data_IF_207692583692
#
_entry.id   IF_207692583692
#
_cell.length_a   1.000
_cell.length_b   1.000
_cell.length_c   1.000
_cell.angle_alpha   90.00
_cell.angle_beta   90.00
_cell.angle_gamma   90.00
#
_symmetry.space_group_name_H-M   'P 1'
#
loop_
_entity.id
_entity.type
_entity.pdbx_description
1 polymer ?
#
# COMPACT_ATOMS: atom_id res chain seq x y z
N UNK A 1 11.58 -7.27 0.30
CA UNK A 1 11.05 -6.91 1.81
C UNK A 1 10.15 -5.73 1.91
N UNK A 2 9.03 -6.43 2.16
CA UNK A 2 7.24 -5.40 2.10
C UNK A 2 7.86 -4.10 3.01
N UNK A 3 7.51 -3.10 2.41
CA UNK A 3 7.50 -1.57 2.96
C UNK A 3 5.77 -1.36 2.71
N UNK A 4 5.54 -0.28 3.17
CA UNK A 4 3.90 0.15 3.75
C UNK A 4 4.26 1.83 4.03
N UNK A 5 3.66 2.46 3.25
CA UNK A 5 3.49 4.13 3.34
C UNK A 5 2.64 4.44 4.33
N UNK A 6 3.64 4.54 5.70
CA UNK A 6 2.88 5.20 6.70
C UNK A 6 1.79 6.29 6.65
N UNK A 7 0.54 6.03 6.75
CA UNK A 7 -0.09 7.95 6.41
C UNK A 7 0.56 8.97 7.67
N UNK A 8 0.82 8.75 8.40
CA UNK A 8 1.25 9.65 8.75
C UNK A 8 2.27 10.79 8.70
N UNK A 9 3.19 9.96 8.08
CA UNK A 9 5.00 10.41 7.66
C UNK A 9 4.37 10.72 6.37
N UNK A 10 3.62 10.11 5.15
CA UNK A 10 3.68 9.80 4.12
C UNK A 10 4.81 9.00 3.57
N UNK A 11 6.09 8.78 4.14
CA UNK A 11 7.03 7.94 4.20
C UNK A 11 6.90 6.46 4.09
N UNK A 12 7.58 5.46 3.02
CA UNK A 12 7.75 4.07 3.34
C UNK A 12 8.25 4.08 4.24
N UNK A 13 7.37 2.84 4.96
CA UNK A 13 8.30 2.17 5.97
C UNK A 13 8.41 0.76 6.09
N UNK A 14 9.40 -0.13 6.68
CA UNK A 14 9.47 -1.69 7.02
C UNK A 14 8.49 -1.89 7.04
N UNK A 15 7.63 -2.78 7.36
CA UNK A 15 6.58 -3.68 7.58
C UNK A 15 6.52 -4.47 9.17
N UNK A 16 8.10 -4.72 8.74
CA UNK A 16 8.99 -6.13 9.41
C UNK A 16 10.53 -5.80 9.45
N UNK A 17 10.88 -4.86 10.46
CA UNK A 17 12.53 -4.63 10.56
C UNK A 17 13.15 -5.64 11.02
N UNK A 18 12.54 -6.12 11.72
CA UNK A 18 13.22 -7.41 12.47
C UNK A 18 12.96 -8.65 11.11
N UNK A 19 13.03 -9.54 10.62
CA UNK A 19 13.65 -10.88 9.55
C UNK A 19 12.65 -12.13 10.53
N UNK A 20 12.52 -12.30 11.66
CA UNK A 20 12.01 -12.87 12.85
C UNK A 20 11.29 -12.37 13.83
N UNK A 21 10.92 -10.92 14.02
CA UNK A 21 10.31 -10.29 14.87
C UNK A 21 8.80 -10.13 14.39
N UNK A 22 8.05 -11.10 15.67
CA UNK A 22 6.50 -11.10 15.43
C UNK A 22 5.92 -9.71 14.97
N UNK A 23 5.21 -9.44 13.89
CA UNK A 23 4.77 -8.37 13.68
C UNK A 23 3.61 -8.24 13.83
N UNK A 24 2.28 -7.21 14.80
CA UNK A 24 1.26 -7.42 15.14
C UNK A 24 0.63 -6.23 13.95
N UNK A 25 -0.66 -7.01 13.07
CA UNK A 25 -1.64 -6.54 12.81
C UNK A 25 -2.95 -5.60 13.18
N UNK A 26 -3.15 -4.89 13.33
CA UNK A 26 -4.58 -4.14 13.94
C UNK A 26 -5.41 -3.77 12.71
N UNK A 27 -6.33 -4.59 12.50
CA UNK A 27 -7.51 -3.88 11.83
C UNK A 27 -8.66 -3.05 12.46
N UNK A 28 -8.78 -1.72 12.32
CA UNK A 28 -9.87 -0.74 13.03
C UNK A 28 -10.96 -0.69 11.85
N UNK A 29 -12.07 -1.58 12.33
CA UNK A 29 -13.21 -1.66 11.66
C UNK A 29 -14.43 -1.16 12.76
N UNK A 30 -15.45 -0.15 12.29
CA UNK A 30 -16.61 0.06 13.12
C UNK A 30 -17.64 -0.22 12.43
N UNK A 31 -18.11 -0.85 12.12
CA UNK A 31 -19.67 -1.47 11.65
C UNK A 31 -19.37 -2.39 10.88
N UNK A 32 -20.64 -2.65 9.91
CA UNK A 32 -20.75 -3.94 9.07
C UNK A 32 -20.52 -2.72 7.35
N UNK A 33 -20.09 -2.47 6.76
CA UNK A 33 -20.09 -1.76 5.62
C UNK A 33 -19.30 -2.01 4.35
N UNK A 34 -18.94 -1.58 3.27
CA UNK A 34 -18.19 -2.38 2.35
C UNK A 34 -16.55 -1.86 2.52
N UNK A 35 -16.14 -0.29 3.08
CA UNK A 35 -15.00 0.05 3.80
C UNK A 35 -14.74 -0.44 4.88
N UNK A 36 -14.92 -0.82 5.85
CA UNK A 36 -14.50 -2.09 6.72
C UNK A 36 -14.17 -3.22 6.11
N UNK A 37 -15.09 -3.83 4.83
CA UNK A 37 -14.84 -5.14 4.78
C UNK A 37 -13.54 -5.17 3.67
N UNK A 38 -13.14 -3.72 2.96
CA UNK A 38 -11.79 -3.51 2.33
C UNK A 38 -11.26 -3.35 3.38
N UNK A 39 -10.87 -2.75 4.39
CA UNK A 39 -9.81 -2.72 5.96
C UNK A 39 -9.74 -4.27 6.03
N UNK A 40 -10.81 -4.65 6.58
CA UNK A 40 -10.27 -6.66 6.89
C UNK A 40 -9.54 -6.89 5.65
N UNK A 41 -9.93 -6.61 4.10
CA UNK A 41 -9.36 -7.68 2.96
C UNK A 41 -7.81 -7.10 2.83
N UNK A 42 -7.76 -5.39 2.93
CA UNK A 42 -6.39 -5.14 2.85
C UNK A 42 -5.65 -5.72 4.32
N UNK A 43 -6.21 -5.95 5.50
CA UNK A 43 -5.38 -6.61 6.63
C UNK A 43 -4.81 -8.01 6.72
N UNK A 44 -5.86 -8.43 5.89
CA UNK A 44 -5.74 -10.27 5.40
C UNK A 44 -4.65 -10.43 4.20
N UNK A 45 -4.27 -9.55 3.79
CA UNK A 45 -2.89 -9.21 2.00
C UNK A 45 -2.11 -8.83 2.97
N UNK A 46 -1.95 -7.58 3.72
CA UNK A 46 -0.76 -7.57 4.79
C UNK A 46 -0.33 -8.90 5.70
N UNK A 47 -1.28 -9.52 6.05
CA UNK A 47 -0.84 -10.53 6.72
C UNK A 47 -0.38 -11.82 6.03
N UNK A 48 -0.54 -12.04 4.98
CA UNK A 48 -0.45 -13.04 3.52
C UNK A 48 1.25 -12.46 3.26
N UNK A 49 1.15 -11.40 2.60
CA UNK A 49 2.19 -10.67 1.92
C UNK A 49 3.50 -10.66 3.03
N UNK A 50 3.51 -10.69 4.56
CA UNK A 50 3.85 -10.68 5.17
C UNK A 50 4.66 -12.27 6.03
N UNK A 51 3.66 -13.20 6.03
CA UNK A 51 4.00 -14.91 5.88
C UNK A 51 4.34 -15.26 4.85
N UNK A 52 4.17 -14.76 3.53
CA UNK A 52 4.88 -15.08 1.53
C UNK A 52 6.55 -14.83 2.27
N UNK A 53 6.52 -13.48 3.21
CA UNK A 53 7.78 -13.06 3.48
C UNK A 53 8.83 -13.72 4.45
N UNK A 54 8.32 -15.09 5.27
CA UNK A 54 8.68 -15.73 6.40
C UNK A 54 8.22 -14.73 7.66
N UNK A 55 7.60 -13.48 8.07
CA UNK A 55 7.23 -13.02 8.94
C UNK A 55 6.39 -13.57 9.46
N UNK A 56 6.26 -13.77 11.08
CA UNK A 56 5.09 -14.40 11.33
C UNK A 56 4.47 -13.15 12.50
N UNK A 57 3.40 -13.38 11.83
CA UNK A 57 2.26 -12.45 12.11
C UNK A 57 1.21 -12.76 13.40
N UNK A 58 0.82 -11.38 13.96
CA UNK A 58 -0.16 -11.91 15.12
C UNK A 58 -1.38 -11.07 14.89
N UNK A 59 -2.76 -11.39 13.69
CA UNK A 59 -3.56 -10.29 13.63
C UNK A 59 -4.76 -10.05 14.85
N UNK A 60 -4.95 -8.89 14.83
CA UNK A 60 -6.53 -8.56 15.39
C UNK A 60 -7.50 -7.71 15.29
N UNK A 61 -8.64 -7.97 15.83
CA UNK A 61 -9.56 -6.77 15.17
C UNK A 61 -9.68 -5.92 16.23
N UNK A 62 -10.14 -4.90 15.90
CA UNK A 62 -10.34 -3.85 17.16
C UNK A 62 -11.74 -2.65 16.45
N UNK A 63 -12.53 -2.42 17.27
CA UNK A 63 -13.80 -1.36 16.88
C UNK A 63 -14.73 -2.24 17.19
N UNK A 64 -15.53 -1.54 18.05
CA UNK A 64 -16.78 -2.62 18.83
C UNK A 64 -18.20 -2.84 18.64
N UNK A 65 -18.31 -2.23 17.20
CA UNK A 65 -19.85 -2.51 16.30
C UNK A 65 -20.70 -3.69 16.10
N UNK A 66 -21.62 -4.41 16.03
CA UNK A 66 -21.82 -5.36 14.52
C UNK A 66 -20.62 -6.72 14.65
N UNK A 67 -19.70 -6.54 15.64
CA UNK A 67 -18.43 -7.29 15.45
C UNK A 67 -18.74 -9.47 15.13
N UNK A 68 -19.87 -9.54 15.46
CA UNK A 68 -20.43 -11.26 15.26
C UNK A 68 -20.97 -10.87 12.99
N UNK A 69 -21.67 -10.67 12.92
CA UNK A 69 -21.74 -9.93 11.77
C UNK A 69 -20.69 -9.51 10.50
N UNK A 70 -20.00 -8.58 11.35
CA UNK A 70 -18.63 -8.54 10.74
C UNK A 70 -17.28 -9.88 10.80
N UNK A 71 -17.41 -10.34 11.61
CA UNK A 71 -16.67 -11.54 11.25
C UNK A 71 -17.01 -12.88 10.36
N UNK A 72 -18.52 -12.89 10.64
CA UNK A 72 -19.48 -13.73 9.80
C UNK A 72 -19.18 -13.59 8.11
N UNK A 73 -19.37 -12.21 7.90
CA UNK A 73 -18.73 -11.52 6.77
C UNK A 73 -17.78 -11.69 6.10
N UNK A 74 -16.63 -11.32 6.55
CA UNK A 74 -15.15 -11.67 6.70
C UNK A 74 -15.19 -13.04 6.16
N UNK A 75 -15.50 -13.72 7.07
CA UNK A 75 -15.39 -15.46 6.64
C UNK A 75 -15.97 -15.94 5.51
N UNK A 76 -16.88 -15.07 5.14
CA UNK A 76 -18.15 -15.51 4.10
C UNK A 76 -16.78 -15.09 2.60
N UNK A 77 -15.87 -14.17 3.13
CA UNK A 77 -14.83 -13.85 2.11
C UNK A 77 -13.86 -13.62 2.25
N UNK A 78 -13.44 -15.04 2.70
CA UNK A 78 -12.26 -16.12 3.14
C UNK A 78 -11.29 -15.80 3.69
N UNK A 79 -11.25 -14.33 4.51
CA UNK A 79 -10.42 -13.52 5.04
C UNK A 79 -10.25 -14.64 6.39
N UNK A 80 -8.81 -14.63 6.82
CA UNK A 80 -8.73 -15.27 7.78
C UNK A 80 -8.88 -14.97 9.16
N UNK A 81 -9.11 -15.72 10.25
CA UNK A 81 -9.66 -15.30 11.45
C UNK A 81 -9.01 -14.06 11.97
N UNK A 82 -9.19 -13.05 13.03
CA UNK A 82 -8.53 -12.18 13.64
C UNK A 82 -8.95 -12.16 14.93
N UNK A 83 -7.54 -12.29 16.06
CA UNK A 83 -7.70 -12.70 17.13
C UNK A 83 -8.22 -11.29 18.04
N UNK A 84 -9.11 -11.88 19.25
CA UNK A 84 -9.54 -10.21 19.81
C UNK A 84 -8.41 -9.84 20.59
N UNK A 85 -8.78 -8.06 20.63
CA UNK A 85 -7.76 -7.55 21.38
C UNK A 85 -7.56 -7.66 22.81
N UNK A 86 -8.71 -8.54 23.26
CA UNK A 86 -9.22 -8.20 24.94
C UNK A 86 -7.87 -9.35 25.88
N UNK A 87 -6.44 -9.83 24.96
CA UNK A 87 -6.27 -10.96 25.68
C UNK A 87 -4.24 -10.55 25.96
N UNK A 88 -3.92 -9.91 25.02
CA UNK A 88 -2.61 -9.78 25.18
C UNK A 88 -1.69 -8.00 25.40
N UNK A 89 -2.35 -7.96 27.01
CA UNK A 89 -1.45 -6.39 27.55
C UNK A 89 -0.61 -7.19 28.32
N UNK A 90 0.74 -7.01 27.97
CA UNK A 90 2.15 -6.96 28.58
C UNK A 90 3.21 -8.17 28.15
N UNK A 91 3.54 -9.22 27.97
CA UNK A 91 3.82 -10.47 27.42
C UNK A 91 4.92 -10.01 26.84
N UNK A 92 4.33 -9.64 24.99
CA UNK A 92 5.37 -9.33 24.04
C UNK A 92 6.27 -8.32 23.48
N UNK A 93 7.42 -8.08 23.93
CA UNK A 93 8.19 -6.87 24.11
C UNK A 93 8.22 -6.71 22.51
N UNK A 94 8.80 -5.37 21.98
CA UNK A 94 9.54 -4.72 20.78
C UNK A 94 8.64 -5.56 19.52
N UNK A 95 7.34 -6.12 19.48
CA UNK A 95 6.79 -6.65 18.08
C UNK A 95 6.29 -4.68 17.71
N UNK A 96 6.86 -4.54 16.19
CA UNK A 96 5.82 -4.17 15.29
C UNK A 96 5.04 -4.18 15.16
N UNK A 97 3.95 -3.09 15.21
CA UNK A 97 2.33 -2.77 15.15
C UNK A 97 2.06 -2.00 14.04
N UNK A 98 1.59 -2.74 12.96
CA UNK A 98 0.86 -2.15 11.91
C UNK A 98 -0.82 -1.52 12.10
N UNK A 99 -1.14 -0.55 12.08
CA UNK A 99 -2.74 0.03 12.46
C UNK A 99 -3.21 -0.29 10.79
N UNK A 100 -4.32 -1.10 10.61
CA UNK A 100 -4.98 -0.82 9.11
C UNK A 100 -6.18 -0.22 9.38
N UNK A 101 -6.45 1.14 9.23
CA UNK A 101 -7.93 1.65 9.13
C UNK A 101 -8.63 2.44 8.02
N UNK A 102 -9.91 3.00 7.90
CA UNK A 102 -10.33 3.88 6.77
C UNK A 102 -9.49 5.18 7.03
N UNK A 103 -9.52 5.59 5.58
CA UNK A 103 -8.44 6.79 5.67
C UNK A 103 -9.85 7.89 5.60
N UNK A 104 -9.35 9.01 6.50
CA UNK A 104 -10.41 10.27 6.50
C UNK A 104 -10.23 11.14 5.20
N UNK A 105 -11.06 11.18 4.98
CA UNK A 105 -10.81 12.01 3.17
C UNK A 105 -10.20 13.88 3.44
N UNK A 106 -9.50 13.98 4.65
CA UNK A 106 -9.24 15.25 4.85
C UNK A 106 -7.48 15.17 4.76
N UNK A 107 -7.01 15.20 3.34
CA UNK A 107 -5.74 16.31 3.50
C UNK A 107 -6.22 16.57 1.76
N UNK A 108 -6.91 16.81 1.06
CA UNK A 108 -7.32 17.82 -0.01
C UNK A 108 -6.93 19.35 0.79
N UNK A 109 -5.68 20.07 1.20
CA UNK A 109 -5.63 21.16 1.48
C UNK A 109 -5.92 22.26 0.38
N UNK A 110 -7.23 22.68 0.38
CA UNK A 110 -7.54 23.90 -0.38
C UNK A 110 -8.89 24.48 0.22
N UNK A 111 -8.88 25.21 1.33
CA UNK A 111 -10.16 25.75 1.75
C UNK A 111 -10.74 26.21 1.00
N UNK A 112 -12.02 26.23 0.85
CA UNK A 112 -13.09 27.06 0.46
C UNK A 112 -13.00 28.44 0.69
N UNK A 113 -12.78 29.81 -0.04
CA UNK A 113 -13.07 30.91 0.15
C UNK A 113 -14.22 31.19 0.20
N UNK A 114 -15.43 31.34 1.07
CA UNK A 114 -16.43 31.75 1.44
C UNK A 114 -16.77 33.07 0.27
N UNK A 115 -17.55 33.05 -0.78
CA UNK A 115 -18.29 34.06 -1.28
C UNK A 115 -19.70 33.75 -1.30
N UNK A 116 -20.41 34.53 -0.31
CA UNK A 116 -21.39 34.69 0.00
C UNK A 116 -22.03 35.74 -1.15
N UNK A 117 -23.44 34.94 -1.78
CA UNK A 117 -24.34 35.76 -2.68
C UNK A 117 -25.81 35.27 -2.23
N UNK A 118 -26.14 35.80 -1.61
CA UNK A 118 -27.15 36.27 -1.15
C UNK A 118 -28.00 37.64 -2.17
N UNK A 119 -28.80 37.57 -2.73
CA UNK A 119 -29.35 38.82 -3.22
C UNK A 119 -30.34 38.64 -4.67
N UNK A 120 -31.59 38.87 -4.42
CA UNK A 120 -32.42 38.40 -5.47
C UNK A 120 -33.00 39.46 -6.90
N UNK A 121 -33.87 38.60 -7.73
CA UNK A 121 -34.04 39.22 -9.14
C UNK A 121 -34.07 40.86 -9.51
N UNK A 122 -34.15 41.83 -10.16
CA UNK A 122 -34.41 42.88 -10.36
C UNK A 122 -34.36 43.18 -11.94
N UNK A 123 -35.17 42.73 -12.92
CA UNK A 123 -35.33 43.49 -14.22
C UNK A 123 -34.97 45.00 -14.31
N UNK A 124 -33.80 45.38 -15.18
CA UNK A 124 -33.91 46.51 -16.02
C UNK A 124 -33.13 46.89 -17.40
N UNK A 125 -33.75 46.59 -18.73
CA UNK A 125 -33.70 47.09 -19.63
C UNK A 125 -32.38 47.97 -20.43
N UNK A 126 -31.74 47.28 -21.50
CA UNK A 126 -31.19 47.95 -22.61
C UNK A 126 -29.75 48.66 -22.49
N UNK A 127 -28.82 48.56 -23.08
CA UNK A 127 -27.90 49.39 -23.75
C UNK A 127 -27.08 48.57 -24.74
N UNK A 128 -26.76 48.30 -26.28
CA UNK A 128 -25.92 47.76 -27.09
C UNK A 128 -24.58 48.72 -27.02
N UNK A 129 -23.72 47.36 -27.42
CA UNK A 129 -22.35 47.67 -28.82
C UNK A 129 -22.13 46.19 -28.60
N UNK A 130 -21.98 45.80 -29.95
CA UNK A 130 -21.03 45.58 -30.99
C UNK A 130 -19.65 45.65 -30.45
N UNK A 131 -18.77 44.63 -30.27
CA UNK A 131 -17.15 44.44 -30.36
C UNK A 131 -17.04 43.87 -31.96
N UNK A 132 -16.52 44.57 -33.13
CA UNK A 132 -16.36 44.19 -34.40
C UNK A 132 -14.66 43.79 -33.91
N UNK A 133 -14.06 43.02 -34.94
CA UNK A 133 -12.83 42.63 -35.29
C UNK A 133 -12.75 41.12 -35.29
N UNK A 134 -12.58 40.25 -36.08
CA UNK A 134 -12.29 39.92 -37.41
C UNK A 134 -10.66 39.72 -37.22
N UNK A 135 -10.03 38.77 -38.11
CA UNK A 135 -9.83 37.75 -38.60
C UNK A 135 -8.45 37.50 -38.74
N UNK A 136 -8.01 35.98 -38.59
CA UNK A 136 -7.02 35.23 -40.46
C UNK A 136 -5.69 35.72 -39.76
N UNK A 137 -5.16 34.12 -40.44
CA UNK A 137 -3.83 34.23 -40.81
C UNK A 137 -2.77 32.73 -40.07
N UNK A 138 -3.42 31.47 -40.44
CA UNK A 138 -2.50 30.51 -40.31
C UNK A 138 -1.25 30.43 -40.91
N UNK A 139 -0.47 29.32 -40.95
CA UNK A 139 0.52 29.45 -40.18
C UNK A 139 2.16 28.85 -41.59
N UNK A 140 3.30 29.31 -41.07
CA UNK A 140 4.93 29.03 -41.49
C UNK A 140 5.86 27.98 -40.77
N UNK A 141 6.42 27.46 -41.40
CA UNK A 141 7.46 26.63 -40.95
C UNK A 141 9.30 26.82 -40.41
N UNK A 142 10.19 26.35 -40.11
CA UNK A 142 11.36 26.34 -40.84
C UNK A 142 12.01 27.22 -40.81
N UNK A 143 13.38 27.44 -39.98
CA UNK A 143 14.70 26.84 -40.46
C UNK A 143 15.47 27.47 -39.59
N UNK A 144 16.83 26.29 -39.36
CA UNK A 144 18.42 26.58 -38.73
C UNK A 144 18.97 27.61 -39.19
N UNK A 145 19.93 28.33 -38.49
CA UNK A 145 21.13 29.16 -38.57
C UNK A 145 21.92 29.20 -37.79
N UNK A 146 22.99 28.80 -37.92
CA UNK A 146 23.90 28.71 -37.21
C UNK A 146 24.78 30.02 -36.94
N UNK A 147 26.00 29.72 -35.88
CA UNK A 147 27.48 30.91 -35.76
C UNK A 147 27.04 31.82 -34.83
N UNK A 148 28.04 32.43 -33.77
CA UNK A 148 29.58 32.23 -33.58
C UNK A 148 29.59 32.25 -32.16
N UNK A 149 31.36 31.59 -31.90
CA UNK A 149 32.16 31.24 -30.76
C UNK A 149 32.85 32.68 -30.11
N UNK A 150 33.12 32.28 -29.30
CA UNK A 150 34.41 33.18 -28.26
C UNK A 150 33.89 32.33 -26.65
N UNK A 151 35.12 31.51 -26.19
CA UNK A 151 36.69 31.58 -26.35
C UNK A 151 36.45 31.75 -24.85
N UNK A 152 37.28 31.43 -23.54
CA UNK A 152 38.79 30.49 -23.50
C UNK A 152 38.42 30.18 -22.29
N UNK A 153 38.61 28.50 -21.73
CA UNK A 153 40.06 27.74 -21.24
C UNK A 153 40.44 27.64 -20.19
N UNK A 154 40.83 26.66 -19.56
CA UNK A 154 41.61 26.52 -18.21
C UNK A 154 40.48 25.05 -17.91
N UNK A 155 41.57 24.20 -18.01
CA UNK A 155 41.95 22.62 -17.97
C UNK A 155 41.43 22.07 -16.24
N UNK A 156 41.11 21.13 -16.07
CA UNK A 156 41.13 19.65 -15.21
C UNK A 156 42.40 19.25 -15.27
N UNK A 157 42.46 17.88 -14.57
CA UNK A 157 41.72 17.80 -13.09
C UNK A 157 42.57 16.94 -12.12
N UNK A 158 42.51 16.25 -11.27
CA UNK A 158 42.91 15.26 -10.69
C UNK A 158 42.52 14.48 -9.25
N UNK A 159 42.09 13.20 -9.30
CA UNK A 159 40.95 12.54 -8.08
C UNK A 159 42.48 12.04 -7.41
N UNK A 160 42.28 11.95 -6.14
CA UNK A 160 42.45 10.64 -5.40
C UNK A 160 43.92 10.38 -5.16
N UNK A 161 44.11 10.12 -3.44
CA UNK A 161 44.69 9.56 -2.55
C UNK A 161 45.89 9.14 -1.43
N UNK A 162 45.81 9.14 -0.31
CA UNK A 162 47.18 8.27 0.19
C UNK A 162 48.53 9.12 0.77
N UNK A 163 48.14 8.84 2.16
CA UNK A 163 49.48 8.63 3.20
C UNK A 163 50.45 9.29 3.32
N UNK A 164 50.88 9.27 4.97
CA UNK A 164 52.31 9.42 5.29
C UNK A 164 52.01 9.93 6.70
N UNK A 165 52.01 9.06 7.71
CA UNK A 165 52.30 9.47 9.17
C UNK A 165 53.66 10.02 9.29
N UNK A 166 53.60 10.99 10.65
CA UNK A 166 54.44 10.69 11.81
C UNK A 166 54.35 11.82 13.31
N UNK A 167 54.32 11.38 13.96
CA UNK A 167 54.09 11.95 15.77
C UNK A 167 55.85 12.08 15.88
N UNK A 168 55.91 12.98 17.05
CA UNK A 168 55.71 12.52 18.44
C UNK A 168 55.04 14.02 19.47
N UNK A 169 54.65 14.00 20.71
CA UNK A 169 54.77 12.73 21.60
C UNK A 169 54.48 13.13 22.58
N UNK A 170 54.13 11.77 23.89
CA UNK A 170 54.77 11.96 25.49
C UNK A 170 53.40 12.79 26.41
N UNK A 171 52.76 11.74 27.23
CA UNK A 171 53.04 11.30 28.44
C UNK A 171 52.61 12.14 29.40
N UNK A 172 52.02 11.73 30.44
CA UNK A 172 51.45 10.44 31.19
C UNK A 172 51.01 10.62 32.35
N UNK A 173 50.62 9.07 32.69
CA UNK A 173 49.39 8.99 34.06
C UNK A 173 48.21 8.90 34.59
N UNK A 174 47.66 8.29 34.84
CA UNK A 174 46.50 8.06 35.64
C UNK A 174 47.18 6.84 36.71
N UNK A 175 46.69 7.03 37.83
CA UNK A 175 44.76 7.56 38.25
C UNK A 175 45.26 8.03 39.88
N UNK A 176 44.32 8.52 40.55
CA UNK A 176 44.38 8.58 42.22
C UNK A 176 42.65 8.64 42.41
N UNK A 177 42.21 7.73 43.42
CA UNK A 177 40.62 7.80 44.43
C UNK A 177 41.13 9.19 44.93
N UNK A 178 39.75 10.01 45.43
CA UNK A 178 39.34 10.15 46.82
C UNK A 178 38.04 10.37 46.72
N UNK A 179 37.29 9.92 47.91
CA UNK A 179 36.20 9.82 48.47
C UNK A 179 35.60 11.51 49.39
N UNK A 180 34.90 12.22 49.06
CA UNK A 180 34.03 13.30 50.23
C UNK A 180 32.64 14.02 49.96
N UNK A 181 31.73 13.85 50.86
CA UNK A 181 30.86 15.09 50.78
C UNK A 181 29.91 15.40 50.47
N UNK A 182 29.05 14.51 51.13
CA UNK A 182 27.42 15.07 51.37
C UNK A 182 26.88 16.27 50.83
N UNK A 183 25.72 16.12 49.70
CA UNK A 183 24.16 16.36 50.30
C UNK A 183 23.41 16.21 49.55
N UNK A 184 22.06 15.40 49.67
CA UNK A 184 20.89 15.33 49.04
C UNK A 184 20.09 16.52 49.18
N UNK A 185 19.48 16.36 47.56
CA UNK A 185 18.11 17.21 47.34
C UNK A 185 17.42 16.61 46.47
N UNK A 186 16.25 16.25 45.99
CA UNK A 186 15.67 15.95 44.89
C UNK A 186 15.40 16.89 43.81
N UNK A 187 15.95 16.32 42.11
CA UNK A 187 15.34 17.36 41.55
C UNK A 187 15.26 16.39 39.99
N UNK A 188 13.68 15.70 39.83
CA UNK A 188 13.85 15.35 38.72
C UNK A 188 13.66 15.92 37.66
N UNK A 189 14.81 16.16 36.93
CA UNK A 189 14.89 15.67 35.11
C UNK A 189 15.84 14.47 35.06
N UNK A 190 15.56 13.27 35.28
CA UNK A 190 15.87 12.40 33.76
C UNK A 190 15.59 13.30 32.84
N UNK A 191 16.74 13.31 31.98
CA UNK A 191 16.72 13.33 30.76
C UNK A 191 16.33 11.86 30.42
N UNK A 192 15.19 11.54 30.11
CA UNK A 192 14.77 10.40 29.78
C UNK A 192 15.56 10.66 27.97
N UNK A 193 16.23 9.98 27.48
CA UNK A 193 16.61 9.62 26.15
C UNK A 193 15.43 9.48 25.58
N UNK A 194 15.46 9.93 24.36
CA UNK A 194 13.79 10.69 23.69
C UNK A 194 14.13 8.94 23.47
N UNK A 195 12.70 8.66 23.57
CA UNK A 195 11.91 7.01 23.85
C UNK A 195 11.77 7.07 22.41
N UNK A 196 12.75 5.60 21.66
CA UNK A 196 12.83 4.55 20.92
C UNK A 196 11.79 4.85 20.40
N UNK A 197 11.24 4.94 19.25
CA UNK A 197 10.12 5.08 18.42
C UNK A 197 10.18 3.27 18.22
N UNK A 198 9.14 2.84 19.38
CA UNK A 198 8.98 1.66 18.79
C UNK A 198 7.98 1.71 18.03
N UNK A 199 8.17 0.98 16.97
CA UNK A 199 7.66 1.03 15.51
C UNK A 199 6.28 0.20 15.50
N UNK A 200 5.57 2.25 15.05
CA UNK A 200 3.82 1.64 15.01
C UNK A 200 3.88 2.82 13.91
N UNK A 201 3.62 1.43 12.84
CA UNK A 201 3.03 2.26 11.29
C UNK A 201 1.85 2.23 10.94
N UNK A 202 0.74 3.01 10.41
CA UNK A 202 -0.51 3.85 10.28
C UNK A 202 -0.56 3.18 8.76
N UNK A 203 -1.61 2.18 8.08
CA UNK A 203 -1.88 1.88 6.89
C UNK A 203 -3.40 2.23 6.75
N UNK A 204 -3.57 3.56 5.57
CA UNK A 204 -4.76 4.12 5.58
C UNK A 204 -5.66 3.17 4.38
N UNK A 205 -6.70 2.60 4.63
CA UNK A 205 -7.55 2.01 3.29
C UNK A 205 -8.35 3.21 2.89
N UNK A 206 -8.66 3.32 1.28
CA UNK A 206 -9.44 4.64 1.26
C UNK A 206 -11.14 4.24 1.19
N UNK A 207 -12.09 4.74 1.55
CA UNK A 207 -13.19 4.30 1.12
C UNK A 207 -13.95 3.77 0.24
N UNK A 208 -15.05 2.95 0.26
CA UNK A 208 -15.45 2.31 -0.91
C UNK A 208 -17.02 3.25 -1.07
N UNK A 209 -17.03 3.62 -2.37
CA UNK A 209 -18.17 4.20 -2.72
C UNK A 209 -19.41 3.17 -3.26
N UNK A 210 -20.23 2.54 -2.45
CA UNK A 210 -21.37 2.16 -3.09
C UNK A 210 -22.50 3.01 -3.13
N UNK A 211 -23.42 2.54 -4.29
CA UNK A 211 -24.55 3.21 -4.56
C UNK A 211 -26.00 3.16 -3.33
N UNK A 212 -25.73 1.66 -3.09
CA UNK A 212 -26.61 1.83 -1.47
C UNK A 212 -25.63 1.44 -0.81
N UNK A 213 -26.60 2.10 0.59
CA UNK A 213 -26.05 1.83 2.23
C UNK A 213 -26.46 0.71 2.62
N UNK A 214 -26.68 -0.26 2.13
CA UNK A 214 -27.12 -1.45 2.75
C UNK A 214 -25.87 -2.16 2.83
N UNK A 215 -25.88 -3.49 3.16
CA UNK A 215 -24.42 -4.84 3.51
C UNK A 215 -24.21 -5.25 2.30
N UNK A 216 -23.03 -5.04 1.71
CA UNK A 216 -22.59 -5.44 0.44
C UNK A 216 -22.59 -6.84 0.15
N UNK A 217 -23.78 -7.49 -1.39
CA UNK A 217 -24.00 -8.32 -1.22
C UNK A 217 -22.45 -9.69 -1.05
N UNK A 218 -22.69 -10.90 -0.45
CA UNK A 218 -21.72 -11.59 -0.31
C UNK A 218 -21.82 -12.90 -0.83
N UNK A 219 -23.01 -12.97 -2.18
CA UNK A 219 -23.04 -14.07 -2.94
C UNK A 219 -22.25 -14.35 -3.71
N UNK A 220 -21.01 -13.67 -4.13
CA UNK A 220 -20.10 -13.88 -4.89
C UNK A 220 -19.26 -13.26 -4.51
N UNK A 221 -18.44 -13.72 -3.16
CA UNK A 221 -17.38 -13.57 -2.65
C UNK A 221 -15.97 -13.09 -2.90
N UNK A 222 -15.76 -14.14 -3.91
CA UNK A 222 -14.28 -13.71 -5.01
C UNK A 222 -14.46 -12.88 -5.89
N UNK A 223 -15.65 -12.59 -6.71
CA UNK A 223 -16.15 -11.41 -7.09
C UNK A 223 -15.92 -9.96 -6.39
N UNK A 224 -16.40 -9.80 -5.46
CA UNK A 224 -16.20 -8.66 -4.27
C UNK A 224 -14.86 -8.26 -3.54
N UNK A 225 -14.26 -9.60 -3.48
CA UNK A 225 -12.81 -9.40 -3.15
C UNK A 225 -11.50 -8.90 -4.42
N UNK A 226 -12.23 -9.76 -5.45
CA UNK A 226 -11.30 -9.09 -6.56
C UNK A 226 -12.00 -7.34 -7.16
N UNK A 227 -13.08 -6.70 -7.07
CA UNK A 227 -13.63 -5.57 -7.51
C UNK A 227 -12.76 -4.65 -5.85
N UNK A 228 -12.51 -5.02 -4.53
CA UNK A 228 -11.89 -3.87 -3.55
C UNK A 228 -10.60 -4.35 -3.99
N UNK A 229 -9.48 -5.09 -4.62
CA UNK A 229 -8.40 -4.83 -4.75
C UNK A 229 -8.40 -4.56 -6.00
N UNK A 230 -9.08 -4.32 -7.14
CA UNK A 230 -8.75 -3.75 -8.84
C UNK A 230 -8.04 -2.62 -8.23
N UNK A 231 -7.94 -1.81 -7.29
CA UNK A 231 -7.64 -0.29 -6.96
C UNK A 231 -6.69 -0.37 -5.71
N UNK A 232 -5.20 0.70 -6.10
CA UNK A 232 -4.64 0.52 -4.84
C UNK A 232 -5.31 1.22 -3.39
N UNK A 233 -4.76 0.94 -2.39
CA UNK A 233 -5.63 0.53 -1.34
C UNK A 233 -5.83 1.81 -0.45
N UNK A 234 -4.77 2.51 -1.36
CA UNK A 234 -4.90 4.51 -0.99
C UNK A 234 -5.95 5.13 -1.86
N UNK A 235 -6.23 4.67 -2.99
CA UNK A 235 -7.58 5.22 -3.64
C UNK A 235 -9.18 4.39 -3.85
N UNK A 236 -9.82 5.51 -3.51
CA UNK A 236 -11.58 5.49 -3.60
C UNK A 236 -11.81 4.52 -4.52
N UNK A 237 -12.56 2.97 -4.03
CA UNK A 237 -12.96 2.09 -5.02
C UNK A 237 -14.45 2.60 -4.93
N UNK A 238 -15.19 2.72 -6.34
CA UNK A 238 -16.54 2.84 -6.30
C UNK A 238 -16.68 1.43 -6.77
N UNK A 239 -17.62 0.84 -5.95
CA UNK A 239 -18.55 -0.90 -5.95
C UNK A 239 -19.66 -0.25 -6.41
N UNK A 240 -19.82 -0.77 -7.83
CA UNK A 240 -21.13 -0.47 -8.19
C UNK A 240 -21.41 -2.09 -9.40
N UNK A 241 -22.79 -2.20 -9.76
CA UNK A 241 -22.87 -3.54 -10.34
C UNK A 241 -22.10 -3.74 -11.53
N UNK A 242 -21.49 -2.89 -12.50
CA UNK A 242 -20.56 -2.88 -13.46
C UNK A 242 -19.12 -3.38 -12.84
N UNK A 243 -19.11 -3.05 -12.11
CA UNK A 243 -17.45 -3.58 -11.58
C UNK A 243 -17.02 -4.76 -10.48
N UNK A 244 -18.64 -5.60 -10.24
CA UNK A 244 -19.05 -6.45 -9.84
C UNK A 244 -19.18 -7.50 -10.96
N UNK A 245 -19.53 -6.87 -12.04
CA UNK A 245 -20.13 -8.63 -12.88
C UNK A 245 -18.42 -8.30 -13.78
N UNK A 246 -17.78 -7.16 -13.97
CA UNK A 246 -16.38 -7.16 -14.70
C UNK A 246 -15.84 -8.01 -13.64
N UNK A 247 -15.67 -7.97 -12.28
CA UNK A 247 -14.87 -8.94 -11.72
C UNK A 247 -15.34 -10.32 -11.33
N UNK A 248 -16.52 -10.77 -11.48
CA UNK A 248 -17.21 -12.22 -12.14
C UNK A 248 -17.14 -12.71 -13.29
N UNK A 249 -16.71 -12.10 -14.00
CA UNK A 249 -16.35 -12.22 -15.33
C UNK A 249 -15.13 -12.54 -15.90
N UNK A 250 -13.84 -12.04 -14.89
CA UNK A 250 -12.52 -12.25 -14.49
C UNK A 250 -12.14 -13.32 -14.21
N UNK A 251 -12.94 -13.76 -12.94
CA UNK A 251 -12.86 -14.64 -11.82
C UNK A 251 -13.26 -16.08 -12.35
N UNK A 252 -14.12 -16.05 -13.16
CA UNK A 252 -14.87 -17.04 -13.48
C UNK A 252 -13.75 -17.57 -14.86
N UNK A 253 -13.73 -16.52 -15.94
CA UNK A 253 -12.24 -17.13 -16.81
C UNK A 253 -10.81 -17.09 -16.32
N UNK A 254 -10.45 -16.35 -15.20
CA UNK A 254 -9.06 -17.32 -14.64
C UNK A 254 -9.42 -18.46 -14.12
N UNK A 255 -10.55 -18.93 -13.40
CA UNK A 255 -10.63 -20.31 -12.84
C UNK A 255 -10.60 -21.06 -13.91
N UNK A 256 -11.41 -20.84 -15.04
CA UNK A 256 -11.63 -21.94 -16.22
C UNK A 256 -10.34 -22.35 -16.56
N UNK A 257 -9.34 -20.90 -17.39
CA UNK A 257 -8.00 -21.59 -17.46
C UNK A 257 -7.34 -21.81 -16.03
N UNK A 258 -6.90 -21.51 -15.19
CA UNK A 258 -6.05 -22.18 -14.36
C UNK A 258 -6.53 -23.85 -14.22
N UNK A 259 -8.25 -24.17 -14.06
CA UNK A 259 -8.38 -25.24 -14.32
C UNK A 259 -7.82 -26.45 -15.44
N UNK A 260 -7.93 -25.85 -16.56
CA UNK A 260 -7.28 -26.15 -17.98
C UNK A 260 -6.13 -26.21 -18.26
N UNK A 261 -5.24 -25.16 -17.48
CA UNK A 261 -3.33 -25.52 -16.99
C UNK A 261 -2.97 -26.62 -15.95
N UNK A 262 -3.68 -26.61 -15.48
CA UNK A 262 -3.92 -28.26 -14.16
C UNK A 262 -3.64 -29.20 -15.01
N UNK A 263 -4.43 -29.44 -15.87
CA UNK A 263 -4.31 -30.91 -16.74
C UNK A 263 -3.13 -30.97 -17.66
N UNK A 264 -2.05 -30.14 -17.62
CA UNK A 264 -0.82 -30.30 -18.34
C UNK A 264 0.54 -30.65 -17.11
N UNK A 265 1.14 -30.86 -17.53
CA UNK A 265 2.82 -31.38 -16.25
C UNK A 265 2.83 -29.87 -15.78
N UNK A 266 3.23 -29.82 -14.74
CA UNK A 266 3.65 -29.10 -13.50
C UNK A 266 4.39 -28.34 -14.22
N UNK A 267 5.26 -26.41 -14.01
CA UNK A 267 6.67 -26.85 -13.98
C UNK A 267 6.64 -25.17 -13.51
N UNK A 268 7.84 -25.18 -12.84
CA UNK A 268 7.99 -23.94 -11.54
C UNK A 268 8.02 -22.54 -12.37
N UNK A 269 7.37 -21.84 -11.70
CA UNK A 269 7.22 -20.15 -11.63
C UNK A 269 8.74 -19.96 -12.01
N UNK A 270 8.82 -18.73 -13.04
CA UNK A 270 9.73 -18.78 -14.23
C UNK A 270 10.55 -17.40 -12.85
N UNK A 271 11.68 -17.35 -12.96
CA UNK A 271 12.07 -16.40 -11.62
C UNK A 271 11.73 -14.99 -11.82
N UNK A 272 11.64 -14.85 -13.53
CA UNK A 272 11.87 -12.69 -13.49
C UNK A 272 10.13 -12.68 -13.08
N UNK A 273 9.39 -14.06 -13.61
CA UNK A 273 8.02 -13.69 -12.91
C UNK A 273 8.15 -13.34 -11.41
N UNK A 274 8.14 -14.27 -10.71
CA UNK A 274 8.53 -14.34 -9.30
C UNK A 274 8.96 -13.01 -8.60
N UNK A 275 10.18 -12.29 -9.55
CA UNK A 275 10.91 -11.49 -8.88
C UNK A 275 9.80 -10.14 -8.99
N UNK A 276 8.82 -10.11 -10.31
CA UNK A 276 7.73 -8.71 -10.81
C UNK A 276 6.60 -8.53 -9.70
N UNK A 277 6.26 -10.12 -9.21
CA UNK A 277 5.19 -10.67 -8.54
C UNK A 277 5.33 -10.33 -7.13
N UNK A 278 6.51 -10.31 -6.83
CA UNK A 278 7.19 -9.86 -5.59
C UNK A 278 7.42 -8.67 -4.90
N UNK A 279 8.00 -7.86 -6.19
CA UNK A 279 8.38 -6.44 -6.44
C UNK A 279 7.07 -5.80 -6.27
N UNK A 280 5.74 -6.25 -6.92
CA UNK A 280 4.50 -5.75 -6.91
C UNK A 280 4.08 -5.77 -5.54
N UNK A 281 3.91 -6.44 -4.24
CA UNK A 281 3.52 -7.09 -3.41
C UNK A 281 4.17 -6.32 -2.18
N UNK A 282 5.81 -6.45 -2.86
CA UNK A 282 6.12 -5.46 -1.39
C UNK A 282 6.30 -3.45 -1.67
N UNK A 283 6.42 -4.00 -2.51
CA UNK A 283 6.05 -2.50 -2.91
C UNK A 283 3.96 -1.58 -2.66
N UNK A 284 3.98 -1.35 -1.39
CA UNK A 284 2.65 -1.02 -0.74
C UNK A 284 2.02 -1.92 -0.77
N UNK A 285 1.77 -3.12 -1.19
CA UNK A 285 0.59 -3.85 -1.38
C UNK A 285 0.31 -3.44 -2.81
N UNK A 286 0.85 -3.47 -4.23
CA UNK A 286 0.51 -3.14 -5.12
C UNK A 286 0.02 -3.91 -6.04
N UNK A 287 -1.66 -4.29 -5.34
CA UNK A 287 -2.09 -5.64 -6.13
C UNK A 287 -2.45 -5.49 -7.67
N UNK A 288 -3.26 -4.43 -8.15
CA UNK A 288 -2.75 -3.56 -9.35
C UNK A 288 -2.31 -4.37 -10.32
N UNK A 289 -0.91 -3.96 -9.77
CA UNK A 289 0.76 -4.37 -10.73
C UNK A 289 0.50 -5.95 -10.53
N UNK A 290 0.69 -6.37 -9.44
CA UNK A 290 0.16 -8.12 -9.49
C UNK A 290 -1.11 -8.73 -10.04
N UNK A 291 -2.15 -8.02 -10.12
CA UNK A 291 -2.87 -8.23 -11.47
C UNK A 291 -2.62 -8.28 -13.08
N UNK A 292 -2.23 -7.11 -13.42
CA UNK A 292 -1.13 -7.03 -14.09
C UNK A 292 -0.36 -7.90 -14.91
N UNK A 293 0.68 -8.16 -14.01
CA UNK A 293 1.43 -9.26 -14.01
C UNK A 293 0.66 -10.69 -14.69
N UNK A 294 -0.39 -10.89 -13.76
CA UNK A 294 -1.52 -12.09 -14.07
C UNK A 294 -2.20 -12.27 -15.31
N UNK A 295 -2.00 -11.22 -15.50
CA UNK A 295 -3.06 -10.39 -17.31
C UNK A 295 -1.64 -11.08 -18.53
N UNK A 296 -0.67 -10.22 -18.19
CA UNK A 296 0.51 -11.03 -19.37
C UNK A 296 0.73 -12.07 -18.80
N UNK A 297 1.11 -13.17 -17.91
CA UNK A 297 0.98 -14.44 -17.84
C UNK A 297 0.50 -15.21 -18.52
N UNK A 298 -1.03 -15.00 -18.68
CA UNK A 298 -1.82 -15.37 -18.88
C UNK A 298 -1.81 -15.75 -20.84
N UNK A 299 -1.41 -14.49 -21.45
CA UNK A 299 -0.86 -14.26 -22.94
C UNK A 299 0.29 -14.99 -23.19
N UNK A 300 1.20 -15.18 -22.62
CA UNK A 300 2.79 -14.90 -22.53
C UNK A 300 3.35 -16.01 -23.93
N UNK A 301 2.47 -16.21 -25.09
CA UNK A 301 2.83 -17.09 -25.93
C UNK A 301 3.66 -18.22 -25.70
N UNK A 302 4.86 -18.06 -25.18
CA UNK A 302 5.69 -19.34 -24.97
C UNK A 302 5.97 -19.88 -23.75
N UNK A 303 5.06 -19.34 -22.41
CA UNK A 303 5.00 -19.71 -21.34
C UNK A 303 4.58 -21.28 -21.24
N UNK A 304 5.11 -22.47 -20.64
CA UNK A 304 4.45 -23.51 -20.51
C UNK A 304 3.06 -23.21 -19.68
N UNK A 305 1.75 -24.14 -19.94
CA UNK A 305 0.82 -24.14 -19.34
C UNK A 305 0.51 -24.13 -17.65
N UNK A 306 1.82 -25.91 -17.31
CA UNK A 306 1.68 -25.91 -15.98
C UNK A 306 2.44 -25.22 -15.23
N UNK A 307 3.58 -23.62 -15.90
CA UNK A 307 4.19 -22.66 -15.77
C UNK A 307 3.09 -21.50 -14.94
N UNK A 308 2.18 -21.92 -16.04
CA UNK A 308 0.77 -20.24 -15.79
C UNK A 308 0.10 -20.69 -14.48
N UNK A 309 -0.12 -22.37 -14.36
CA UNK A 309 -0.79 -22.79 -13.19
C UNK A 309 0.12 -22.20 -11.97
N UNK A 310 1.17 -22.92 -11.91
CA UNK A 310 1.83 -22.57 -10.52
C UNK A 310 2.05 -21.05 -10.39
N UNK A 311 1.67 -20.11 -11.42
CA UNK A 311 1.88 -18.75 -11.64
C UNK A 311 0.81 -18.05 -10.88
N UNK A 312 -0.05 -18.82 -11.09
CA UNK A 312 -1.55 -18.10 -10.68
C UNK A 312 -1.76 -18.95 -9.39
N UNK A 313 -1.48 -19.76 -8.97
CA UNK A 313 -1.13 -20.67 -7.52
C UNK A 313 -0.68 -19.80 -6.79
N UNK A 314 0.65 -19.24 -6.88
CA UNK A 314 1.48 -18.79 -6.20
C UNK A 314 1.12 -17.35 -5.40
N UNK A 315 0.45 -16.44 -7.05
CA UNK A 315 -0.34 -15.52 -6.48
C UNK A 315 -1.61 -15.50 -5.78
N UNK A 316 -2.01 -16.25 -6.03
CA UNK A 316 -3.51 -16.86 -5.38
C UNK A 316 -3.32 -16.82 -3.77
N UNK A 317 -2.19 -17.49 -2.99
CA UNK A 317 -1.66 -17.47 -1.72
C UNK A 317 -1.83 -16.07 -1.49
N UNK A 318 -1.61 -14.69 -2.22
CA UNK A 318 -1.67 -13.40 -1.52
C UNK A 318 -3.00 -12.96 -1.95
N UNK A 319 -3.67 -13.37 -2.91
CA UNK A 319 -4.82 -12.50 -3.27
C UNK A 319 -5.96 -13.50 -2.66
N UNK A 320 -5.81 -14.79 -2.41
CA UNK A 320 -7.13 -15.49 -1.71
C UNK A 320 -8.36 -15.54 -2.82
N UNK A 321 -8.14 -15.32 -3.70
CA UNK A 321 -9.50 -15.58 -5.18
C UNK A 321 -9.66 -17.18 -5.10
N UNK A 322 -9.46 -17.92 -4.59
CA UNK A 322 -9.78 -19.38 -4.80
C UNK A 322 -9.39 -20.02 -6.34
N UNK A 323 -8.41 -19.66 -7.14
CA UNK A 323 -8.36 -19.85 -8.68
C UNK A 323 -8.26 -21.03 -8.75
N UNK A 324 -8.03 -22.19 -8.03
CA UNK A 324 -7.72 -23.31 -7.89
C UNK A 324 -9.14 -23.97 -7.86
N UNK A 325 -10.19 -23.36 -7.28
CA UNK A 325 -11.48 -23.97 -7.15
C UNK A 325 -12.05 -24.59 -8.19
N UNK A 326 -11.96 -24.62 -9.16
CA UNK A 326 -13.06 -25.11 -10.37
C UNK A 326 -11.51 -26.43 -11.05
N UNK A 327 -10.53 -26.77 -9.99
CA UNK A 327 -10.14 -28.31 -10.59
C UNK A 327 -10.68 -29.30 -10.21
N UNK A 328 -11.18 -29.98 -11.30
CA UNK A 328 -11.62 -31.39 -11.38
C UNK A 328 -13.26 -31.12 -11.32
N UNK A 329 -13.71 -29.92 -11.27
CA UNK A 329 -15.15 -30.13 -11.34
C UNK A 329 -15.51 -30.25 -13.03
N UNK A 330 -16.37 -30.90 -13.00
CA UNK A 330 -17.38 -31.05 -14.34
C UNK A 330 -18.14 -30.40 -14.56
N UNK A 331 -17.43 -29.37 -16.05
CA UNK A 331 -18.51 -28.44 -15.97
C UNK A 331 -19.79 -29.13 -16.93
#
# INVERSE_FOLDING_TARGET
MLRIIDVRTGEPVEAAPARRGLTRVQAHASGLDATALRVLLVSDLLVRALELGGTPVWSLLTGARQQAELRAAAGALGIRPFEHGTDLGSGLGEAQVLHVMAGGAETAGGAPVSEETGGGPVSGTAGGAQVSGTAGGTPASETAGRAQVSGTAGGTPASETAGGAQVPGAAGGAPASETAGRAQVPGTTEVTPASEATGRAVVAVAPVDSPTAAAPDLSDPGALRLALFSQPRDLPVRLDGEALDEARRTLAHWRGAVADWARRPSRPVPDEVRVELRTAWEDDLNVPEVLRVLHRVETWPDLPDGARFETYAYADRLLGLELTRDIGSLA
#
